data_IF_911563765238
#
_entry.id   IF_911563765238
#
_cell.length_a   1.000
_cell.length_b   1.000
_cell.length_c   1.000
_cell.angle_alpha   90.00
_cell.angle_beta   90.00
_cell.angle_gamma   90.00
#
_symmetry.space_group_name_H-M   'P 1'
#
loop_
_entity.id
_entity.type
_entity.pdbx_description
1 polymer ?
#
# COMPACT_ATOMS: atom_id res chain seq x y z
N UNK A 1 -13.86 5.62 7.62
CA UNK A 1 -14.59 4.59 6.70
C UNK A 1 -14.00 3.12 6.97
N UNK A 2 -13.88 1.73 6.72
CA UNK A 2 -13.43 0.94 6.43
C UNK A 2 -13.35 1.01 5.32
N UNK A 3 -12.17 0.23 4.52
CA UNK A 3 -12.13 -0.10 3.03
C UNK A 3 -12.60 -1.36 2.85
N UNK A 4 -13.26 -1.81 2.19
CA UNK A 4 -13.75 -3.05 2.50
C UNK A 4 -12.83 -4.21 1.53
N UNK A 5 -12.87 -5.60 1.46
CA UNK A 5 -11.91 -6.82 1.41
C UNK A 5 -12.32 -6.73 -0.25
N UNK A 6 -11.43 -5.93 -1.24
CA UNK A 6 -11.63 -6.62 -2.36
C UNK A 6 -10.61 -6.01 -3.50
N UNK A 7 -10.12 -6.33 -4.34
CA UNK A 7 -9.28 -5.47 -5.70
C UNK A 7 -9.69 -3.96 -5.75
N UNK A 8 -7.68 -3.32 -6.30
CA UNK A 8 -8.11 -2.39 -5.63
C UNK A 8 -6.86 -1.91 -6.66
N UNK A 9 -6.75 -0.35 -7.61
CA UNK A 9 -5.86 0.23 -7.92
C UNK A 9 -5.52 1.31 -6.75
N UNK A 10 -3.82 1.52 -6.48
CA UNK A 10 -3.87 2.19 -5.25
C UNK A 10 -3.18 3.48 -5.77
N UNK A 11 -3.05 4.59 -5.68
CA UNK A 11 -2.52 5.58 -6.15
C UNK A 11 -1.95 7.02 -5.54
N UNK A 12 -0.87 7.63 -5.71
CA UNK A 12 -0.85 8.76 -5.20
C UNK A 12 -0.11 9.82 -5.99
N UNK A 13 -0.78 10.87 -5.94
CA UNK A 13 -0.22 12.15 -7.35
C UNK A 13 -0.73 11.42 -8.62
N UNK A 14 -1.41 10.78 -8.56
CA UNK A 14 -2.12 10.18 -10.49
C UNK A 14 -1.33 9.35 -10.92
N UNK A 15 -0.22 8.99 -10.37
CA UNK A 15 0.57 7.20 -10.54
C UNK A 15 0.39 6.07 -9.64
N UNK A 16 0.00 4.70 -9.88
CA UNK A 16 -0.01 3.76 -9.39
C UNK A 16 0.91 3.08 -8.42
N UNK A 17 0.22 2.18 -7.91
CA UNK A 17 1.44 1.41 -7.07
C UNK A 17 1.46 0.07 -7.86
N UNK A 18 2.66 -0.24 -8.12
CA UNK A 18 3.04 -1.18 -8.70
C UNK A 18 4.21 -2.47 -8.31
N UNK A 19 3.67 -3.73 -8.72
CA UNK A 19 5.15 -4.76 -8.15
C UNK A 19 5.64 -4.81 -9.45
N UNK A 20 6.70 -3.92 -9.42
CA UNK A 20 7.75 -4.05 -10.31
C UNK A 20 8.43 -5.72 -11.14
N UNK A 21 8.64 -6.70 -9.86
CA UNK A 21 8.60 -8.41 -10.65
C UNK A 21 7.79 -9.10 -9.13
N UNK A 22 7.52 -10.26 -9.65
CA UNK A 22 7.48 -11.18 -8.97
C UNK A 22 8.51 -11.88 -7.89
N UNK A 23 9.37 -11.18 -8.17
CA UNK A 23 10.71 -11.53 -7.34
C UNK A 23 10.62 -10.75 -6.05
N UNK A 24 10.48 -11.80 -4.70
CA UNK A 24 10.88 -11.42 -3.70
C UNK A 24 11.84 -10.42 -3.13
N UNK A 25 11.49 -9.52 -2.40
CA UNK A 25 12.24 -7.90 -1.87
C UNK A 25 12.57 -6.93 -3.10
N UNK A 26 11.80 -7.13 -4.46
CA UNK A 26 11.73 -6.32 -4.98
C UNK A 26 11.14 -5.07 -4.75
N UNK A 27 12.06 -3.34 -4.71
CA UNK A 27 11.02 -2.52 -4.42
C UNK A 27 9.64 -2.67 -5.15
N UNK A 28 8.39 -1.47 -4.46
CA UNK A 28 7.33 -1.24 -5.00
C UNK A 28 7.52 0.59 -5.96
N UNK A 29 7.01 0.56 -7.37
CA UNK A 29 7.47 1.78 -7.92
C UNK A 29 5.89 2.45 -7.38
N UNK A 30 5.98 3.44 -8.29
CA UNK A 30 4.68 4.10 -8.63
C UNK A 30 4.75 4.13 -10.32
N UNK A 31 3.72 4.18 -11.15
CA UNK A 31 3.82 3.60 -12.66
C UNK A 31 2.79 4.70 -13.23
N UNK A 32 2.54 5.05 -14.38
CA UNK A 32 1.28 5.35 -14.88
C UNK A 32 0.49 3.98 -15.14
N UNK A 33 -0.59 4.12 -15.17
CA UNK A 33 -1.92 3.03 -15.81
C UNK A 33 -1.55 2.76 -17.17
N UNK A 34 -1.04 1.49 -16.92
CA UNK A 34 -1.11 0.90 -18.21
C UNK A 34 -1.97 -0.20 -18.03
N UNK A 35 -2.58 -0.73 -16.99
CA UNK A 35 -3.85 -1.80 -16.75
C UNK A 35 -3.34 -2.91 -16.80
N UNK A 36 -2.07 -3.21 -16.06
CA UNK A 36 -1.35 -3.84 -16.15
C UNK A 36 -1.84 -5.36 -14.50
N UNK A 37 -1.84 -6.20 -14.37
CA UNK A 37 -1.80 -7.18 -12.85
C UNK A 37 -1.75 -6.80 -12.22
N UNK A 38 -0.33 -6.09 -12.44
CA UNK A 38 1.17 -5.49 -11.26
C UNK A 38 0.76 -4.04 -10.63
N UNK A 39 -0.57 -3.52 -11.01
CA UNK A 39 -1.11 -2.88 -10.33
C UNK A 39 -2.08 -3.03 -9.33
N UNK A 40 -2.55 -4.56 -9.54
CA UNK A 40 -4.08 -5.07 -8.56
C UNK A 40 -3.57 -5.78 -7.79
N UNK A 41 -3.92 -5.09 -6.45
CA UNK A 41 -3.75 -5.17 -4.93
C UNK A 41 -5.46 -5.26 -4.28
N UNK A 42 -5.30 -6.77 -3.85
CA UNK A 42 -6.24 -7.49 -2.93
C UNK A 42 -5.92 -7.26 -1.79
N UNK A 43 -6.96 -6.31 -0.96
CA UNK A 43 -7.30 -5.84 0.61
C UNK A 43 -7.74 -6.66 0.98
N UNK A 44 -7.41 -7.47 2.20
CA UNK A 44 -7.93 -8.30 3.17
C UNK A 44 -8.14 -7.88 4.51
N UNK A 45 -9.38 -7.32 5.52
CA UNK A 45 -9.55 -6.72 6.51
C UNK A 45 -8.86 -8.61 7.52
N UNK A 46 -7.86 -8.35 8.39
CA UNK A 46 -7.57 -9.17 9.51
C UNK A 46 -8.26 -10.02 10.76
N UNK A 47 -9.53 -8.34 10.48
CA UNK A 47 -10.11 -8.73 12.03
C UNK A 47 -9.46 -8.50 13.39
N UNK A 48 -9.15 -7.37 13.94
CA UNK A 48 -8.54 -7.47 15.32
C UNK A 48 -8.52 -5.90 15.85
N UNK A 49 -9.99 -4.93 15.51
CA UNK A 49 -9.87 -3.80 15.77
C UNK A 49 -9.12 -2.83 15.52
N UNK A 50 -8.14 -2.95 14.89
CA UNK A 50 -7.29 -2.25 13.86
C UNK A 50 -7.22 -2.90 12.61
N UNK A 51 -7.87 -2.06 11.42
CA UNK A 51 -7.91 -2.35 10.33
C UNK A 51 -6.55 -2.96 10.02
N UNK A 52 -6.28 -3.94 9.81
CA UNK A 52 -5.02 -4.35 9.58
C UNK A 52 -5.42 -4.99 8.20
N UNK A 53 -4.67 -4.84 6.67
CA UNK A 53 -4.74 -4.85 5.62
C UNK A 53 -3.58 -6.04 5.07
N UNK A 54 -3.72 -6.70 4.34
CA UNK A 54 -3.00 -7.54 3.20
C UNK A 54 -2.92 -6.95 2.12
N UNK A 55 -1.69 -6.25 1.36
CA UNK A 55 -1.69 -6.04 0.14
C UNK A 55 -1.12 -7.20 -0.90
N UNK A 56 -2.16 -7.95 -1.49
CA UNK A 56 -1.30 -9.20 -2.11
C UNK A 56 -1.93 -8.97 -3.85
N UNK A 57 -0.74 -9.61 -4.66
CA UNK A 57 -0.93 -9.61 -5.82
C UNK A 57 -1.45 -10.89 -5.83
N UNK A 58 -2.73 -11.85 -6.28
CA UNK A 58 -2.94 -13.13 -6.97
C UNK A 58 -2.57 -13.94 -8.43
N UNK A 59 -1.97 -14.50 -8.31
CA UNK A 59 -1.43 -14.96 -9.61
C UNK A 59 -2.29 -16.49 -10.38
N UNK A 60 -3.17 -16.10 -9.20
CA UNK A 60 -4.13 -17.75 -9.60
C UNK A 60 -3.57 -18.84 -8.61
N UNK A 61 -2.29 -19.13 -7.89
CA UNK A 61 -1.39 -19.72 -6.68
C UNK A 61 -1.63 -19.57 -5.60
N UNK A 62 -1.65 -20.25 -5.00
CA UNK A 62 -1.52 -19.93 -3.27
C UNK A 62 -1.10 -19.24 -2.67
N UNK A 63 0.36 -17.88 -3.57
CA UNK A 63 1.07 -17.76 -2.64
C UNK A 63 0.83 -15.97 -2.91
N UNK A 64 0.59 -15.31 -1.89
CA UNK A 64 0.28 -14.12 -1.52
C UNK A 64 1.87 -13.33 -1.59
N UNK A 65 2.09 -13.07 -2.33
CA UNK A 65 3.37 -12.28 -2.53
C UNK A 65 2.04 -10.29 -2.64
N UNK A 66 2.84 -9.50 -1.77
CA UNK A 66 1.99 -8.35 -1.06
C UNK A 66 3.28 -7.63 -0.60
N UNK A 67 2.80 -6.46 -0.42
CA UNK A 67 3.39 -5.13 0.33
C UNK A 67 4.24 -5.74 1.50
N UNK A 68 5.55 -5.48 1.66
CA UNK A 68 5.79 -5.54 2.74
C UNK A 68 7.10 -5.06 3.11
N UNK A 69 8.13 -4.99 4.40
CA UNK A 69 9.26 -4.08 4.47
C UNK A 69 10.04 -4.77 4.60
N UNK A 70 11.77 -4.07 4.54
CA UNK A 70 12.79 -5.27 4.51
C UNK A 70 12.88 -5.38 6.13
N UNK A 71 13.91 -6.05 6.87
CA UNK A 71 14.55 -6.68 7.86
C UNK A 71 13.99 -5.35 8.98
N UNK A 72 14.10 -4.26 8.64
CA UNK A 72 14.27 -3.19 9.94
C UNK A 72 13.08 -2.45 9.35
N UNK A 73 12.17 -1.94 10.05
CA UNK A 73 10.96 -0.73 10.02
C UNK A 73 11.27 0.51 10.67
N UNK A 74 11.84 1.32 9.88
CA UNK A 74 12.63 2.61 9.82
C UNK A 74 12.45 3.56 8.92
N UNK A 75 12.71 5.06 8.98
CA UNK A 75 12.39 6.09 8.08
C UNK A 75 13.30 5.37 7.11
N UNK A 76 12.95 6.13 5.78
CA UNK A 76 13.65 5.52 4.42
C UNK A 76 13.93 3.75 3.81
N UNK A 77 13.21 3.12 4.66
CA UNK A 77 12.96 1.86 4.29
C UNK A 77 12.31 1.74 3.14
N UNK A 78 12.53 0.73 2.63
CA UNK A 78 12.27 0.52 0.88
C UNK A 78 10.86 -0.41 1.47
N UNK A 79 9.51 -0.06 0.77
CA UNK A 79 8.34 -0.68 0.74
C UNK A 79 8.52 -1.55 -0.58
N UNK A 80 8.68 -3.28 -0.44
CA UNK A 80 8.99 -4.04 -1.45
C UNK A 80 7.73 -5.35 -1.57
N UNK A 81 7.49 -5.96 -2.47
CA UNK A 81 7.05 -6.75 -3.09
C UNK A 81 7.84 -8.20 -2.31
N UNK A 82 7.11 -9.21 -1.65
CA UNK A 82 7.38 -9.84 -0.73
C UNK A 82 6.83 -11.11 -0.56
N UNK A 83 6.51 -11.90 0.71
CA UNK A 83 5.57 -12.71 1.45
C UNK A 83 4.93 -11.44 2.42
N UNK A 84 3.51 -11.78 1.87
CA UNK A 84 2.71 -10.83 2.76
C UNK A 84 2.30 -11.03 3.78
N UNK A 85 3.24 -10.55 5.14
CA UNK A 85 3.56 -10.71 6.07
C UNK A 85 3.46 -9.87 7.18
N UNK A 86 2.97 -8.60 6.71
CA UNK A 86 2.71 -6.94 7.36
C UNK A 86 1.19 -7.01 7.95
N UNK A 87 1.30 -6.73 8.85
CA UNK A 87 0.29 -6.16 8.72
C UNK A 87 -0.20 -4.53 8.90
N UNK A 88 -0.79 -3.98 8.28
CA UNK A 88 -0.56 -2.67 7.46
C UNK A 88 -2.00 -1.42 7.96
N UNK A 89 -2.15 -0.85 8.78
CA UNK A 89 -3.28 -0.05 9.48
C UNK A 89 -3.68 1.21 8.39
N UNK A 90 -4.97 0.68 7.73
CA UNK A 90 -5.61 2.09 6.87
C UNK A 90 -6.23 3.06 7.92
N UNK A 91 -6.01 4.36 7.46
CA UNK A 91 -6.59 5.32 8.33
C UNK A 91 -7.44 6.45 7.34
N UNK A 92 -8.60 6.44 6.96
CA UNK A 92 -9.55 7.12 6.12
C UNK A 92 -9.20 8.48 6.25
N UNK A 93 -8.76 9.83 5.18
CA UNK A 93 -8.58 10.72 5.40
C UNK A 93 -9.56 11.56 4.84
N UNK A 94 -10.65 11.93 5.94
CA UNK A 94 -12.09 12.38 5.36
C UNK A 94 -12.03 14.04 4.46
N UNK A 95 -10.74 14.59 4.87
CA UNK A 95 -10.80 15.76 3.79
C UNK A 95 -10.42 15.69 2.57
N UNK A 96 -9.79 14.70 1.93
CA UNK A 96 -9.15 14.63 0.85
C UNK A 96 -9.71 13.64 0.06
N UNK A 97 -10.50 12.79 0.51
CA UNK A 97 -12.08 12.19 -1.03
C UNK A 97 -12.37 11.01 -0.18
N UNK A 98 -13.69 10.18 -0.96
CA UNK A 98 -14.21 9.12 -0.02
C UNK A 98 -13.38 7.87 0.48
N UNK A 99 -11.99 7.58 -0.46
CA UNK A 99 -11.82 6.59 -0.80
C UNK A 99 -9.85 6.74 -0.38
N UNK A 100 -9.35 7.85 -0.18
CA UNK A 100 -8.32 8.19 0.33
C UNK A 100 -7.88 7.70 1.89
N UNK A 101 -6.90 7.27 1.82
CA UNK A 101 -6.32 6.60 3.24
C UNK A 101 -4.95 7.00 3.55
N UNK A 102 -4.18 6.90 4.70
CA UNK A 102 -3.11 6.76 5.06
C UNK A 102 -2.68 5.26 5.10
N UNK A 103 -1.21 4.68 4.64
CA UNK A 103 -0.95 3.35 4.46
C UNK A 103 0.26 3.52 6.04
N UNK A 104 0.04 2.11 7.09
CA UNK A 104 0.83 2.66 8.18
C UNK A 104 1.05 1.42 8.17
N UNK A 105 2.71 1.03 9.26
CA UNK A 105 3.05 0.24 9.74
C UNK A 105 4.02 0.08 10.57
N UNK A 106 3.85 -0.31 11.84
CA UNK A 106 4.36 0.41 13.34
C UNK A 106 5.10 1.23 13.46
N UNK A 107 4.05 2.76 12.82
CA UNK A 107 3.99 4.28 13.47
C UNK A 107 4.84 5.20 12.20
N UNK A 108 5.39 3.66 11.23
CA UNK A 108 5.65 4.49 9.91
C UNK A 108 4.69 4.65 8.91
N UNK A 109 4.52 5.85 8.09
CA UNK A 109 3.66 5.84 7.00
C UNK A 109 4.71 5.57 5.30
N UNK A 110 3.83 5.03 4.30
CA UNK A 110 4.06 4.76 3.21
C UNK A 110 4.15 6.02 2.96
N UNK A 111 4.82 6.05 2.12
CA UNK A 111 5.44 7.72 1.29
C UNK A 111 5.70 7.85 0.10
N UNK A 112 5.56 8.31 -1.03
CA UNK A 112 5.68 8.65 -2.13
C UNK A 112 6.94 9.87 -1.96
N UNK A 113 8.48 9.04 -2.34
CA UNK A 113 9.39 10.05 -2.23
C UNK A 113 9.88 10.14 -4.50
N UNK A 114 9.52 10.54 -4.87
CA UNK A 114 9.93 11.04 -5.99
C UNK A 114 9.77 10.03 -6.74
N UNK A 115 8.91 9.01 -6.66
CA UNK A 115 8.20 7.48 -7.39
C UNK A 115 8.95 6.17 -6.37
N UNK A 116 9.58 7.01 -5.39
CA UNK A 116 10.25 5.73 -4.69
C UNK A 116 8.59 5.54 -3.93
N UNK A 117 8.60 4.21 -3.13
CA UNK A 117 7.60 4.06 -2.23
C UNK A 117 7.86 3.64 -0.95
N UNK A 118 8.08 3.94 -0.10
CA UNK A 118 9.41 4.44 1.27
C UNK A 118 8.75 4.82 2.49
N UNK A 119 8.87 4.25 3.71
CA UNK A 119 8.42 4.69 5.00
C UNK A 119 8.94 6.02 5.67
N UNK A 120 7.87 6.24 6.17
CA UNK A 120 8.30 8.15 6.63
C UNK A 120 7.79 7.93 8.10
N UNK A 121 8.32 9.01 8.79
CA UNK A 121 7.21 9.02 10.06
C UNK A 121 5.95 9.01 9.79
N UNK A 122 5.46 8.70 10.60
CA UNK A 122 3.75 9.16 10.66
C UNK A 122 3.26 10.33 12.00
N UNK A 123 3.19 11.33 11.10
CA UNK A 123 1.58 12.40 12.61
C UNK A 123 0.82 12.22 11.93
N UNK A 124 -0.70 11.77 12.47
CA UNK A 124 -1.58 11.80 12.51
C UNK A 124 -2.54 13.06 12.51
N UNK A 125 -1.64 14.10 12.82
CA UNK A 125 -2.12 16.14 13.00
C UNK A 125 -1.48 16.34 11.95
N UNK A 126 -0.81 15.81 11.20
CA UNK A 126 0.50 16.26 9.85
C UNK A 126 0.37 15.49 8.52
N UNK A 127 -1.10 14.99 8.06
CA UNK A 127 -0.75 14.20 6.90
C UNK A 127 -0.02 15.07 5.73
N UNK A 128 0.98 14.48 4.98
CA UNK A 128 1.53 15.02 3.91
C UNK A 128 0.36 14.33 2.35
N UNK A 129 0.74 15.14 1.35
CA UNK A 129 -0.32 14.52 0.55
C UNK A 129 0.99 13.58 -0.77
N UNK A 130 2.24 13.19 0.12
CA UNK A 130 3.03 12.18 -0.43
C UNK A 130 2.36 10.64 0.56
N UNK A 131 1.85 11.09 1.63
CA UNK A 131 1.06 9.66 2.42
C UNK A 131 -0.54 9.86 2.24
N UNK A 132 -1.57 10.44 1.11
CA UNK A 132 -2.34 10.07 1.11
C UNK A 132 -2.17 9.25 -0.45
N UNK A 133 -3.01 7.73 0.52
CA UNK A 133 -3.01 7.13 -0.91
C UNK A 133 -4.68 6.70 -1.58
N UNK A 134 -5.28 6.86 -2.82
CA UNK A 134 -6.18 7.06 -3.40
C UNK A 134 -6.84 5.27 -3.39
N UNK A 135 -7.58 4.77 -3.04
CA UNK A 135 -8.28 3.29 -3.55
C UNK A 135 -9.43 3.17 -4.34
N UNK A 136 -8.74 2.84 -5.92
CA UNK A 136 -10.11 2.94 -6.60
C UNK A 136 -10.33 1.25 -6.92
N UNK A 137 -11.42 0.97 -6.95
CA UNK A 137 -12.04 -0.78 -7.48
C UNK A 137 -11.37 -0.78 -8.27
N UNK A 138 -10.74 -1.96 -8.94
CA UNK A 138 -10.00 -2.42 -9.83
C UNK A 138 -11.33 -3.38 -10.51
N UNK A 139 -11.90 -2.63 -11.93
CA UNK A 139 -12.74 -3.27 -13.14
C UNK A 139 -12.55 -4.36 -13.17
#
# INVERSE_FOLDING_TARGET
MPLPTQYYKVSNGGLYLALASETPNTPLSLQQDDGSSQMKWHTENQNSGAYYYMFSFYDGSTRKLGATVTTAIAPDADVVGGTASKQWVLTHVPNAGADVYTIVVNGYAVTNNNGLVQLSAFDSSSITDNQKWSFTKWQ
#
